data_IF_538846862415
#
_entry.id   IF_538846862415
#
_cell.length_a   1.000
_cell.length_b   1.000
_cell.length_c   1.000
_cell.angle_alpha   90.00
_cell.angle_beta   90.00
_cell.angle_gamma   90.00
#
_symmetry.space_group_name_H-M   'P 1'
#
loop_
_entity.id
_entity.type
_entity.pdbx_description
1 polymer ?
#
# COMPACT_ATOMS: atom_id res chain seq x y z
N UNK A 1 7.61 -4.73 -11.15
CA UNK A 1 6.26 -3.90 -11.87
C UNK A 1 5.33 -3.60 -10.40
N UNK A 2 5.16 -2.36 -10.28
CA UNK A 2 4.16 -1.87 -8.91
C UNK A 2 2.60 -1.42 -9.92
N UNK A 3 1.44 -1.94 -9.44
CA UNK A 3 0.33 -1.72 -9.88
C UNK A 3 -0.88 -1.32 -9.02
N UNK A 4 -1.50 -0.42 -9.62
CA UNK A 4 -2.44 0.59 -9.15
C UNK A 4 -3.49 -0.57 -8.07
N UNK A 5 -3.73 -0.10 -6.55
CA UNK A 5 -4.48 -1.39 -5.93
C UNK A 5 -5.25 -0.17 -4.78
N UNK A 6 -6.44 -1.09 -4.77
CA UNK A 6 -8.00 0.12 -3.37
C UNK A 6 -6.98 -0.61 -2.01
N UNK A 7 -7.14 0.20 -0.87
CA UNK A 7 -6.60 0.02 -0.20
C UNK A 7 -7.48 -0.48 0.64
N UNK A 8 -7.84 -2.05 1.35
CA UNK A 8 -8.81 -2.66 2.23
C UNK A 8 -9.45 -1.97 3.05
N UNK A 9 -8.33 -0.66 4.12
CA UNK A 9 -8.57 -0.21 5.66
C UNK A 9 -8.93 1.13 4.91
N UNK A 10 -9.16 1.67 4.04
CA UNK A 10 -9.86 2.79 3.56
C UNK A 10 -10.36 3.51 2.34
N UNK A 11 -10.49 2.26 1.68
CA UNK A 11 -11.32 2.41 0.57
C UNK A 11 -10.36 3.59 -0.58
N UNK A 12 -9.11 3.90 -0.46
CA UNK A 12 -8.51 4.92 -1.11
C UNK A 12 -7.37 4.23 -2.04
N UNK A 13 -7.05 4.98 -3.13
CA UNK A 13 -6.14 4.55 -4.28
C UNK A 13 -4.83 4.23 -3.41
N UNK A 14 -4.03 3.10 -3.78
CA UNK A 14 -2.75 2.83 -3.41
C UNK A 14 -1.90 2.13 -4.37
N UNK A 15 -1.01 1.48 -4.13
CA UNK A 15 -0.11 0.47 -4.87
C UNK A 15 0.35 -0.47 -4.07
N UNK A 16 0.97 -1.44 -4.95
CA UNK A 16 1.04 -3.41 -4.75
C UNK A 16 2.40 -3.35 -5.82
N UNK A 17 3.40 -4.13 -4.98
CA UNK A 17 4.48 -4.15 -5.68
C UNK A 17 5.90 -4.01 -4.87
N UNK A 18 6.61 -4.20 -5.70
CA UNK A 18 8.20 -3.89 -4.83
C UNK A 18 8.66 -2.68 -4.26
N UNK A 19 7.67 -1.28 -4.49
CA UNK A 19 8.10 -0.20 -4.32
C UNK A 19 8.36 1.36 -4.89
N UNK A 20 9.74 0.35 -5.82
CA UNK A 20 10.57 1.38 -6.70
C UNK A 20 9.48 1.90 -8.00
N UNK A 21 8.47 1.32 -8.30
CA UNK A 21 7.50 1.84 -9.37
C UNK A 21 6.05 2.55 -8.81
N UNK A 22 6.00 2.92 -7.93
CA UNK A 22 4.79 3.65 -7.24
C UNK A 22 4.66 4.85 -8.25
N UNK A 23 5.80 5.65 -8.68
CA UNK A 23 5.49 6.75 -9.60
C UNK A 23 4.14 6.53 -10.50
N UNK A 24 4.92 5.23 -11.37
CA UNK A 24 4.60 4.88 -11.86
C UNK A 24 3.45 3.99 -11.82
N UNK A 25 2.50 3.62 -10.73
CA UNK A 25 1.38 2.74 -10.38
C UNK A 25 0.14 3.74 -9.88
N UNK A 26 0.76 4.86 -9.40
CA UNK A 26 -0.75 6.35 -8.96
C UNK A 26 -0.28 7.43 -10.35
N UNK A 27 0.73 7.02 -11.56
CA UNK A 27 0.53 8.07 -12.20
C UNK A 27 -0.99 8.51 -12.82
N UNK A 28 -1.67 9.21 -12.76
CA UNK A 28 -2.73 9.86 -13.07
C UNK A 28 -3.56 9.75 -11.78
N UNK A 29 -3.42 9.59 -10.96
CA UNK A 29 -3.93 9.50 -9.30
C UNK A 29 -3.74 10.44 -9.01
N UNK A 30 -4.75 11.49 -8.82
CA UNK A 30 -4.47 12.76 -7.58
C UNK A 30 -4.02 12.47 -6.52
N UNK A 31 -3.22 13.26 -5.50
CA UNK A 31 -2.86 12.84 -4.04
C UNK A 31 -4.19 13.10 -3.04
N UNK A 32 -5.33 13.23 -3.57
CA UNK A 32 -6.50 13.44 -2.95
C UNK A 32 -7.52 12.38 -2.66
N UNK A 33 -7.00 11.33 -3.58
CA UNK A 33 -7.06 9.86 -3.92
C UNK A 33 -6.17 8.84 -3.28
N UNK A 34 -5.01 9.18 -3.29
CA UNK A 34 -4.11 8.60 -2.13
C UNK A 34 -4.54 8.15 -0.69
N UNK A 35 -4.31 6.69 -0.66
CA UNK A 35 -4.14 6.42 0.62
C UNK A 35 -3.59 7.12 1.57
N UNK A 36 -4.31 7.38 2.85
CA UNK A 36 -3.65 8.18 4.19
C UNK A 36 -3.74 7.31 5.11
N UNK A 37 -3.32 6.34 5.14
CA UNK A 37 -2.93 4.93 6.02
C UNK A 37 -1.38 5.64 6.33
N UNK A 38 -0.84 4.78 7.82
CA UNK A 38 1.13 4.85 7.70
C UNK A 38 1.32 3.22 7.93
N UNK A 39 2.23 3.51 7.79
CA UNK A 39 3.18 4.22 7.50
C UNK A 39 3.31 4.40 5.96
N UNK A 40 3.85 5.65 5.94
CA UNK A 40 3.81 6.04 4.26
C UNK A 40 5.50 5.54 4.10
N UNK A 41 5.80 5.70 2.33
CA UNK A 41 6.81 5.42 2.23
C UNK A 41 7.60 6.36 1.02
N UNK A 42 9.04 6.51 1.12
CA UNK A 42 9.55 7.49 0.43
C UNK A 42 9.98 6.60 -0.34
N UNK A 43 9.59 7.49 -1.86
CA UNK A 43 10.51 6.64 -3.14
C UNK A 43 10.89 8.31 -3.94
N UNK A 44 12.57 8.98 -4.39
CA UNK A 44 12.79 9.49 -4.56
C UNK A 44 12.68 10.70 -3.84
N UNK A 45 12.21 11.24 -3.05
CA UNK A 45 12.58 12.20 -2.53
C UNK A 45 10.68 12.54 -2.02
N UNK A 46 9.74 11.66 -2.39
CA UNK A 46 8.28 12.04 -2.01
C UNK A 46 7.69 10.77 -1.44
N UNK A 47 7.01 10.95 -0.37
CA UNK A 47 6.68 10.23 -0.02
C UNK A 47 5.15 10.04 -0.44
N UNK A 48 5.07 8.36 -0.36
CA UNK A 48 3.82 7.91 -0.86
C UNK A 48 3.06 6.70 -0.07
N UNK A 49 1.47 6.13 -0.04
CA UNK A 49 0.81 5.90 0.66
C UNK A 49 1.63 4.60 0.77
N UNK A 50 1.90 3.80 1.71
CA UNK A 50 1.83 2.04 2.26
C UNK A 50 1.24 1.32 0.96
N UNK A 51 2.02 0.03 0.49
CA UNK A 51 1.70 -1.15 -0.25
C UNK A 51 0.26 -1.34 0.71
N UNK A 52 -0.92 -1.82 -0.62
CA UNK A 52 -1.86 -2.33 -0.20
C UNK A 52 -1.53 -4.13 0.08
N UNK A 53 -1.74 -4.01 1.66
CA UNK A 53 -1.74 -5.61 2.52
C UNK A 53 -2.21 -6.97 1.50
N UNK A 54 -1.72 -7.81 1.31
CA UNK A 54 -1.65 -9.00 0.76
C UNK A 54 -2.36 -9.21 1.82
N UNK A 55 -3.96 -9.37 1.32
CA UNK A 55 -5.16 -10.23 1.92
C UNK A 55 -5.17 -11.01 1.21
N UNK A 56 -3.98 -12.15 2.04
CA UNK A 56 -4.18 -13.96 2.03
C UNK A 56 -5.86 -14.48 2.89
N UNK A 57 -6.89 -14.02 1.60
CA UNK A 57 -8.24 -14.97 2.43
C UNK A 57 -7.53 -16.65 2.90
N UNK A 58 -7.90 -16.72 4.06
CA UNK A 58 -7.15 -17.95 4.80
C UNK A 58 -6.45 -18.65 5.72
N UNK A 59 -5.16 -16.98 6.07
CA UNK A 59 -4.15 -17.91 6.92
C UNK A 59 -4.29 -16.54 8.78
N UNK A 60 -5.38 -15.94 8.75
CA UNK A 60 -5.75 -15.62 10.29
C UNK A 60 -5.14 -16.35 11.29
N UNK A 61 -4.19 -17.65 11.00
CA UNK A 61 -4.26 -18.11 12.37
C UNK A 61 -2.25 -18.47 12.31
N UNK A 62 -1.70 -18.11 11.35
CA UNK A 62 0.22 -17.99 10.91
C UNK A 62 0.26 -17.04 11.42
N UNK A 63 -0.21 -15.74 11.69
CA UNK A 63 -0.22 -14.55 12.94
C UNK A 63 -0.27 -14.61 14.22
N UNK A 64 -0.26 -15.67 15.03
CA UNK A 64 -0.26 -16.35 16.25
C UNK A 64 1.04 -16.33 16.56
N UNK A 65 2.06 -15.60 17.19
CA UNK A 65 3.19 -15.04 18.02
C UNK A 65 3.61 -13.75 17.58
N UNK A 66 3.80 -12.63 18.79
CA UNK A 66 4.72 -12.10 19.15
C UNK A 66 3.61 -10.26 20.17
N UNK A 67 3.27 -11.05 21.01
CA UNK A 67 3.63 -10.75 22.35
C UNK A 67 3.74 -11.47 24.26
N UNK A 68 4.87 -10.95 24.08
CA UNK A 68 5.13 -11.00 25.72
C UNK A 68 5.14 -9.39 25.94
#
# INVERSE_FOLDING_TARGET
MCMKATCPNCSKQTWRGCGSHIPSALAGVPEEEWCTCTPKVEVGGKQYPPAAPFQVPGLSWLTGSGKQ
#
